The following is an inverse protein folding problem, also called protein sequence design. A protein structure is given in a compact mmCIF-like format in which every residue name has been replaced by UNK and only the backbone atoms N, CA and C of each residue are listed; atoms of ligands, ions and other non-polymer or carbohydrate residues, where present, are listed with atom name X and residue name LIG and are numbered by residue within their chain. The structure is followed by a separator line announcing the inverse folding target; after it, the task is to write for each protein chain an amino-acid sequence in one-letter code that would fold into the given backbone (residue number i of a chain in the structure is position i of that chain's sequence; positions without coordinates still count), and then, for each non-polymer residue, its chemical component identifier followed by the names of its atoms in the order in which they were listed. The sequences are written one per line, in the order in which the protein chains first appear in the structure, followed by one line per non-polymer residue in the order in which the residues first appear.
data_IF_500663853324
#
_entry.id   IF_500663853324
#
_cell.length_a   1.000
_cell.length_b   1.000
_cell.length_c   1.000
_cell.angle_alpha   90.00
_cell.angle_beta   90.00
_cell.angle_gamma   90.00
#
_symmetry.space_group_name_H-M   'P 1'
#
loop_
_entity.id
_entity.type
_entity.pdbx_description
1 polymer ?
#
# COMPACT_ATOMS: atom_id res chain seq x y z
N UNK A 1 -27.98 -3.49 0.87
CA UNK A 1 -28.11 -2.37 1.36
C UNK A 1 -27.35 -0.94 0.69
N UNK A 2 -28.24 -0.70 -0.52
CA UNK A 2 -26.99 0.77 -1.42
C UNK A 2 -26.93 1.79 -0.28
N UNK A 3 -26.00 2.05 0.01
CA UNK A 3 -25.18 2.63 1.30
C UNK A 3 -24.81 4.07 0.47
N UNK A 4 -26.17 5.31 0.57
CA UNK A 4 -26.19 6.72 0.24
C UNK A 4 -24.80 6.83 -0.68
N UNK A 5 -24.70 7.24 -1.82
CA UNK A 5 -23.70 7.97 -2.53
C UNK A 5 -23.65 9.51 -1.45
N UNK A 6 -22.45 9.64 -1.10
CA UNK A 6 -22.08 10.68 -0.31
C UNK A 6 -21.80 11.97 -1.16
N UNK A 7 -22.58 13.08 -0.95
CA UNK A 7 -22.95 14.54 -1.63
C UNK A 7 -21.61 15.24 -1.27
N UNK A 8 -20.74 14.87 -0.89
CA UNK A 8 -19.60 15.77 -0.84
C UNK A 8 -18.47 15.67 -2.03
N UNK A 9 -18.65 15.33 -3.24
CA UNK A 9 -17.65 15.45 -4.21
C UNK A 9 -18.03 16.49 -5.53
N UNK A 10 -18.24 17.87 -4.99
CA UNK A 10 -18.77 19.24 -5.71
C UNK A 10 -17.22 19.52 -5.34
N UNK A 11 -16.51 19.77 -5.72
CA UNK A 11 -14.80 20.74 -5.78
C UNK A 11 -13.72 20.17 -6.65
N UNK A 12 -12.94 20.72 -7.29
CA UNK A 12 -12.03 21.13 -8.54
C UNK A 12 -10.88 20.94 -7.43
N UNK A 13 -11.01 19.45 -6.53
CA UNK A 13 -9.78 19.89 -5.89
C UNK A 13 -8.54 19.29 -6.17
N UNK A 14 -7.88 19.89 -6.49
CA UNK A 14 -6.31 19.42 -7.78
C UNK A 14 -5.23 18.60 -6.46
N UNK A 15 -5.58 19.65 -5.07
CA UNK A 15 -4.58 19.16 -4.32
C UNK A 15 -4.05 17.48 -4.33
N UNK A 16 -3.06 16.96 -4.24
CA UNK A 16 -2.17 15.65 -4.21
C UNK A 16 -2.27 15.00 -3.07
N UNK A 17 -1.94 15.63 -2.06
CA UNK A 17 -1.56 15.64 -0.71
C UNK A 17 -1.77 16.60 0.45
N UNK A 18 -2.37 16.65 1.60
CA UNK A 18 -2.18 17.68 2.53
C UNK A 18 -1.42 17.57 3.24
N UNK A 19 -0.06 18.99 3.82
CA UNK A 19 0.94 19.21 4.48
C UNK A 19 1.91 18.81 3.21
N UNK A 20 3.33 18.65 3.81
CA UNK A 20 4.37 18.18 3.49
C UNK A 20 4.58 17.05 2.76
N UNK A 21 3.70 15.67 3.13
CA UNK A 21 4.01 14.18 2.92
C UNK A 21 2.26 13.77 2.68
N UNK A 22 2.52 12.74 2.26
CA UNK A 22 1.07 12.05 1.61
C UNK A 22 1.02 11.08 2.96
N UNK A 23 -0.55 11.32 3.65
CA UNK A 23 -0.83 10.58 4.61
C UNK A 23 -1.31 8.95 4.40
N UNK A 24 -0.76 8.32 5.32
CA UNK A 24 -0.92 6.66 5.14
C UNK A 24 -2.53 6.28 5.37
N UNK A 25 -3.19 7.26 6.02
CA UNK A 25 -4.76 6.78 6.35
C UNK A 25 -5.73 7.50 4.78
N UNK A 26 -5.49 7.61 4.06
CA UNK A 26 -5.48 8.26 2.84
C UNK A 26 -6.43 7.27 1.81
N UNK A 27 -5.41 6.00 1.77
CA UNK A 27 -5.92 5.04 1.17
C UNK A 27 -6.84 4.48 1.82
N UNK A 28 -7.98 3.99 1.17
CA UNK A 28 -9.59 3.85 1.58
C UNK A 28 -10.06 2.57 0.60
N UNK A 29 -9.82 1.06 0.70
CA UNK A 29 -10.37 0.52 -0.89
C UNK A 29 -12.28 0.28 0.14
N UNK A 30 -12.19 0.74 -1.29
CA UNK A 30 -14.57 0.70 -1.23
C UNK A 30 -14.78 -0.43 -2.04
N UNK A 31 -14.96 -0.59 -3.26
CA UNK A 31 -15.44 -1.32 -4.53
C UNK A 31 -14.82 -1.95 -5.38
N UNK A 32 -13.33 -1.50 -5.38
CA UNK A 32 -12.47 -2.50 -5.97
C UNK A 32 -12.24 -3.66 -5.02
N UNK A 33 -11.74 -4.96 -5.93
CA UNK A 33 -11.52 -6.19 -5.20
C UNK A 33 -9.99 -6.30 -5.17
N UNK A 34 -8.81 -5.30 -4.35
CA UNK A 34 -7.29 -5.29 -4.45
C UNK A 34 -6.62 -4.46 -3.79
N UNK A 35 -7.24 -4.82 -2.31
CA UNK A 35 -5.97 -5.02 -1.26
C UNK A 35 -5.07 -4.87 -0.73
N UNK A 36 -4.60 -5.45 -1.57
CA UNK A 36 -3.02 -5.84 -2.41
C UNK A 36 -2.38 -3.92 -2.32
N UNK A 37 -2.72 -3.56 -3.22
CA UNK A 37 -2.11 -1.98 -3.91
C UNK A 37 -2.14 -0.93 -3.02
N UNK A 38 -3.58 -0.70 -2.06
CA UNK A 38 -3.32 0.16 -0.95
C UNK A 38 -2.74 -0.27 0.39
N UNK A 39 -3.30 -1.82 0.62
CA UNK A 39 -1.78 -2.16 1.72
C UNK A 39 -0.86 -1.88 1.48
N UNK A 40 -0.09 -2.14 0.40
CA UNK A 40 1.41 -1.59 -0.05
C UNK A 40 1.78 -0.16 -0.11
N UNK A 41 0.88 0.86 -0.50
CA UNK A 41 0.70 2.07 -0.59
C UNK A 41 0.97 2.47 0.98
N UNK A 42 0.21 2.28 1.67
CA UNK A 42 0.19 2.41 3.23
C UNK A 42 1.18 2.08 3.74
N UNK A 43 2.20 0.68 4.06
CA UNK A 43 3.17 0.24 4.82
C UNK A 43 4.56 1.59 3.98
N UNK A 44 4.18 1.66 2.42
CA UNK A 44 5.42 2.72 2.13
C UNK A 44 5.10 4.06 2.65
N UNK A 45 4.17 4.23 2.56
CA UNK A 45 3.85 6.03 3.32
C UNK A 45 3.94 6.18 4.75
N UNK A 46 3.57 5.02 5.45
CA UNK A 46 4.04 4.61 6.89
C UNK A 46 5.15 5.05 7.35
N UNK A 47 6.33 3.77 6.30
CA UNK A 47 7.86 4.30 7.22
C UNK A 47 8.37 5.05 6.25
N UNK A 48 8.07 5.62 5.03
CA UNK A 48 9.05 6.54 4.95
C UNK A 48 7.87 7.25 3.64
N UNK A 49 7.31 8.46 4.41
CA UNK A 49 6.31 9.31 3.41
C UNK A 49 6.63 10.01 2.14
N UNK A 50 8.08 10.18 3.00
CA UNK A 50 9.14 10.99 1.89
C UNK A 50 9.77 10.47 0.53
N UNK A 51 9.60 9.14 0.62
CA UNK A 51 9.64 8.18 -0.64
C UNK A 51 8.64 8.88 -1.41
N UNK A 52 7.25 8.46 -1.09
CA UNK A 52 6.12 8.97 -1.98
C UNK A 52 5.99 9.97 -3.19
N UNK A 53 6.40 11.25 -2.13
CA UNK A 53 6.72 12.64 -2.42
C UNK A 53 7.76 12.32 -3.57
N UNK A 54 8.80 11.63 -3.41
CA UNK A 54 9.75 12.03 -4.65
C UNK A 54 8.98 10.97 -6.15
N UNK A 55 8.24 10.70 -5.82
CA UNK A 55 7.73 9.75 -7.22
C UNK A 55 6.80 10.73 -8.11
N UNK A 56 6.51 11.90 -7.54
CA UNK A 56 5.43 12.61 -8.22
C UNK A 56 6.39 14.45 -8.94
N UNK A 57 5.96 14.29 -9.84
CA UNK A 57 6.60 16.10 -10.55
C UNK A 57 5.42 16.80 -11.22
N UNK A 58 5.07 17.79 -11.03
CA UNK A 58 4.26 18.69 -11.89
C UNK A 58 4.58 18.25 -13.62
N UNK A 59 3.90 18.78 -14.52
CA UNK A 59 3.87 19.05 -15.89
C UNK A 59 4.89 19.03 -16.45
N UNK A 60 5.62 20.38 -15.76
CA UNK A 60 6.90 20.83 -16.26
C UNK A 60 8.36 19.84 -16.08
N UNK A 61 7.87 18.91 -15.30
CA UNK A 61 8.84 17.71 -14.84
C UNK A 61 9.47 18.18 -13.47
N UNK A 62 9.17 19.39 -12.83
CA UNK A 62 9.32 20.15 -11.69
C UNK A 62 9.14 18.99 -10.20
N UNK A 63 9.94 18.86 -9.31
CA UNK A 63 9.66 17.92 -8.05
C UNK A 63 8.48 18.21 -7.54
N UNK A 64 7.55 17.72 -7.45
CA UNK A 64 6.81 17.81 -6.22
C UNK A 64 7.45 17.56 -4.61
N UNK A 65 8.38 16.74 -4.71
CA UNK A 65 8.98 16.68 -3.06
C UNK A 65 9.45 17.90 -2.68
N UNK A 66 9.26 17.77 -1.38
CA UNK A 66 9.43 19.03 -0.10
C UNK A 66 8.39 20.18 -0.52
N UNK A 67 7.35 20.26 -1.53
CA UNK A 67 6.17 21.17 -1.55
C UNK A 67 5.24 21.06 -0.73
N UNK A 68 4.66 22.04 0.25
CA UNK A 68 3.94 22.02 0.90
C UNK A 68 2.33 21.99 0.27
N UNK A 69 1.71 21.21 0.31
CA UNK A 69 0.42 21.05 0.10
C UNK A 69 -0.08 21.72 -1.99
N UNK A 70 0.87 20.40 -2.62
CA UNK A 70 1.12 20.30 -3.56
C UNK A 70 0.49 19.88 -4.57
N UNK A 71 -0.70 20.88 -5.10
CA UNK A 71 -1.32 20.62 -6.39
C UNK A 71 -1.65 20.74 -7.98
N UNK A 72 -2.46 20.34 -8.70
CA UNK A 72 -2.25 19.87 -10.40
C UNK A 72 -3.93 18.97 -10.55
N UNK A 73 -3.88 19.24 -11.72
CA UNK A 73 -4.62 18.62 -12.11
C UNK A 73 -4.31 17.67 -13.34
N UNK A 74 -2.90 17.74 -13.17
CA UNK A 74 -2.32 16.42 -13.97
C UNK A 74 -0.99 16.27 -13.03
N UNK A 75 -0.20 15.34 -12.81
CA UNK A 75 1.18 14.62 -12.81
C UNK A 75 2.03 13.87 -13.76
N UNK A 76 3.30 14.04 -13.32
CA UNK A 76 4.28 12.60 -13.64
C UNK A 76 4.01 12.08 -12.82
N UNK A 77 4.27 10.72 -12.47
CA UNK A 77 4.44 9.74 -11.24
C UNK A 77 5.33 9.06 -12.11
N UNK A 78 6.43 8.39 -11.59
CA UNK A 78 7.64 7.43 -11.88
C UNK A 78 7.46 6.22 -10.71
N UNK A 79 6.65 5.25 -11.88
CA UNK A 79 7.10 3.89 -10.73
C UNK A 79 8.45 3.18 -11.61
N UNK A 80 8.67 1.97 -10.66
CA UNK A 80 9.74 0.73 -11.27
C UNK A 80 8.93 -0.10 -12.04
N UNK A 81 9.25 -0.84 -12.83
CA UNK A 81 8.91 -1.71 -13.91
C UNK A 81 9.34 -3.10 -12.71
N UNK A 82 8.43 -3.93 -12.07
CA UNK A 82 8.75 -4.61 -11.07
C UNK A 82 9.47 -5.94 -11.77
N UNK A 83 9.67 -6.00 -13.07
CA UNK A 83 10.45 -7.30 -13.92
C UNK A 83 12.18 -6.92 -14.58
N UNK A 84 11.84 -5.66 -14.28
CA UNK A 84 13.09 -5.00 -15.08
C UNK A 84 14.05 -4.09 -14.20
N UNK A 85 13.65 -3.40 -13.14
CA UNK A 85 13.97 -2.49 -12.39
C UNK A 85 13.80 -1.17 -12.78
N UNK A 86 13.56 -0.86 -13.95
CA UNK A 86 14.18 0.72 -14.86
C UNK A 86 12.75 1.22 -14.21
N UNK A 87 12.86 2.68 -14.37
CA UNK A 87 12.15 3.23 -14.01
C UNK A 87 11.18 3.66 -14.76
N UNK A 88 9.64 4.02 -15.25
CA UNK A 88 8.58 4.67 -15.98
C UNK A 88 8.14 5.80 -15.28
N UNK A 89 7.95 6.82 -16.30
CA UNK A 89 7.11 8.05 -15.92
C UNK A 89 5.27 7.76 -16.71
N UNK A 90 4.65 7.87 -16.30
CA UNK A 90 3.46 7.84 -16.30
C UNK A 90 2.51 9.41 -15.91
N UNK A 91 2.12 9.61 -17.26
CA UNK A 91 1.01 11.20 -16.67
C UNK A 91 -0.35 10.69 -16.02
N UNK A 92 -0.58 11.41 -15.11
CA UNK A 92 -1.98 10.76 -14.52
C UNK A 92 -2.52 11.96 -13.97
N UNK A 93 -3.91 11.72 -14.04
CA UNK A 93 -4.79 13.07 -13.93
C UNK A 93 -6.01 13.10 -13.03
N UNK A 94 -6.23 14.17 -12.48
CA UNK A 94 -7.29 14.00 -11.49
C UNK A 94 -8.80 13.77 -11.68
N UNK A 95 -9.08 14.11 -13.06
CA UNK A 95 -10.35 13.93 -13.94
C UNK A 95 -10.39 12.26 -13.59
N UNK A 96 -9.74 11.28 -13.80
CA UNK A 96 -9.18 9.65 -13.54
C UNK A 96 -9.31 9.27 -12.26
N UNK A 97 -9.41 10.72 -11.43
CA UNK A 97 -9.48 9.38 -9.99
C UNK A 97 -10.11 8.50 -9.77
N UNK A 98 -9.64 7.52 -9.18
CA UNK A 98 -10.53 5.88 -8.32
C UNK A 98 -11.28 6.53 -7.39
N UNK A 99 -13.19 6.24 -7.97
CA UNK A 99 -14.10 6.48 -6.54
C UNK A 99 -14.06 5.76 -5.61
N UNK A 100 -12.87 4.54 -5.15
CA UNK A 100 -13.16 3.76 -5.21
C UNK A 100 -11.81 3.04 -4.21
N UNK A 101 -10.60 3.91 -3.85
CA UNK A 101 -9.67 3.98 -3.38
C UNK A 101 -9.12 5.13 -2.61
N UNK A 102 -9.83 5.95 -2.60
CA UNK A 102 -9.11 7.71 -1.53
C UNK A 102 -10.74 7.46 -1.03
N UNK A 103 -9.97 7.62 0.44
CA UNK A 103 -11.07 7.72 1.54
C UNK A 103 -11.08 8.66 2.53
N UNK A 104 -10.27 9.51 2.78
CA UNK A 104 -9.72 10.25 3.61
C UNK A 104 -9.20 11.94 3.70
N UNK A 105 -9.85 12.56 3.93
CA UNK A 105 -9.51 13.83 4.24
C UNK A 105 -9.39 15.08 2.58
N UNK A 106 -10.42 15.63 2.66
CA UNK A 106 -10.36 16.58 1.59
C UNK A 106 -10.29 16.69 0.01
N UNK A 107 -10.38 15.43 -0.49
CA UNK A 107 -10.54 15.27 -1.47
C UNK A 107 -8.88 14.81 -2.09
N UNK A 108 -7.86 14.81 -1.72
CA UNK A 108 -6.66 14.76 -2.20
C UNK A 108 -6.65 13.33 -2.91
N UNK A 109 -5.34 13.04 -4.14
CA UNK A 109 -5.68 12.05 -4.62
C UNK A 109 -4.67 11.61 -5.32
N UNK A 110 -3.55 11.47 -4.34
CA UNK A 110 -1.98 11.14 -4.73
C UNK A 110 -2.62 8.88 -4.86
N UNK A 111 -3.14 8.32 -3.94
CA UNK A 111 -3.20 7.23 -3.57
C UNK A 111 -3.76 6.63 -5.41
N UNK A 112 -4.88 6.95 -5.64
CA UNK A 112 -5.45 7.09 -7.07
C UNK A 112 -4.66 7.52 -8.45
N UNK A 113 -3.40 8.46 -8.05
CA UNK A 113 -2.43 8.85 -8.87
C UNK A 113 -1.77 7.33 -9.49
N UNK A 114 -1.56 7.31 -8.16
CA UNK A 114 -0.49 5.72 -8.05
C UNK A 114 -1.30 4.77 -8.48
N UNK A 115 -2.77 4.18 -8.37
CA UNK A 115 -3.43 3.35 -9.19
C UNK A 115 -3.45 3.68 -10.56
N UNK A 116 -3.47 4.82 -11.32
CA UNK A 116 -3.22 5.55 -12.71
C UNK A 116 -2.21 4.53 -13.19
N UNK A 117 -1.37 5.26 -12.73
CA UNK A 117 0.60 4.78 -13.15
C UNK A 117 0.40 2.94 -13.19
N UNK A 118 -0.09 2.48 -11.72
CA UNK A 118 -0.01 0.80 -12.00
C UNK A 118 -0.78 0.45 -13.29
N UNK A 119 -1.65 1.26 -13.62
CA UNK A 119 -2.42 0.37 -14.65
C UNK A 119 -2.13 0.59 -15.83
N UNK A 120 -1.22 1.91 -16.41
CA UNK A 120 -0.68 2.21 -17.21
C UNK A 120 0.61 1.60 -17.53
N UNK A 121 0.77 0.83 -16.50
CA UNK A 121 2.15 0.08 -16.97
C UNK A 121 1.76 -1.53 -16.70
N UNK A 122 0.51 -1.94 -16.42
CA UNK A 122 0.16 -3.23 -16.75
C UNK A 122 -0.01 -2.86 -18.70
N UNK A 123 -0.26 -1.89 -19.13
CA UNK A 123 -0.58 -1.89 -20.49
C UNK A 123 1.32 -1.80 -21.46
N UNK A 124 2.02 -1.45 -20.30
CA UNK A 124 2.94 -1.46 -20.98
C UNK A 124 4.29 -3.15 -20.49
N UNK A 125 3.91 -3.76 -19.59
CA UNK A 125 4.45 -4.47 -19.16
C UNK A 125 3.49 -5.67 -18.61
N UNK A 126 3.40 -6.79 -18.55
CA UNK A 126 3.05 -7.82 -17.94
C UNK A 126 2.70 -7.69 -15.96
N UNK A 127 1.87 -7.32 -15.92
CA UNK A 127 2.03 -7.24 -13.88
C UNK A 127 0.55 -8.29 -13.31
N UNK A 128 1.47 -9.15 -12.89
CA UNK A 128 0.41 -9.89 -12.18
C UNK A 128 -0.73 -8.96 -10.79
N UNK A 129 -1.96 -9.26 -11.60
CA UNK A 129 -3.14 -8.75 -10.41
C UNK A 129 -3.71 -7.43 -11.74
N UNK A 130 -2.92 -7.21 -13.04
CA UNK A 130 -3.76 -6.13 -13.86
C UNK A 130 -3.46 -6.83 -15.26
N UNK A 131 -4.96 -6.96 -16.04
CA UNK A 131 -5.39 -7.19 -17.41
C UNK A 131 -4.49 -6.27 -18.28
N UNK A 132 -3.99 -6.85 -19.78
CA UNK A 132 -2.97 -6.21 -20.52
C UNK A 132 -3.70 -4.64 -21.27
N UNK A 133 -4.97 -4.96 -20.66
CA UNK A 133 -6.04 -3.83 -21.26
C UNK A 133 -6.24 -2.16 -19.90
N UNK A 134 -5.25 -2.58 -19.13
CA UNK A 134 -5.39 -1.32 -17.78
C UNK A 134 -5.83 -1.64 -17.24
N UNK A 135 -7.05 -2.93 -17.03
CA UNK A 135 -7.81 -2.89 -15.37
C UNK A 135 -7.33 -3.90 -14.61
N UNK A 136 -7.43 -3.87 -13.13
CA UNK A 136 -7.43 -4.70 -12.57
C UNK A 136 -8.14 -5.86 -12.26
N UNK A 137 -7.47 -7.16 -12.18
CA UNK A 137 -7.94 -8.20 -12.16
C UNK A 137 -8.23 -8.35 -10.85
N UNK A 138 -9.53 -8.46 -10.17
CA UNK A 138 -9.55 -8.95 -8.89
C UNK A 138 -9.00 -10.07 -8.50
N UNK A 139 -8.71 -10.01 -6.61
CA UNK A 139 -7.93 -11.57 -6.48
C UNK A 139 -6.79 -11.70 -6.89
N UNK A 140 -6.24 -11.47 -7.99
CA UNK A 140 -4.99 -11.85 -8.85
C UNK A 140 -3.81 -11.32 -8.18
N UNK A 141 -3.87 -9.79 -7.64
CA UNK A 141 -2.39 -8.93 -6.91
C UNK A 141 -2.14 -9.62 -6.19
N UNK A 142 -0.63 -9.01 -6.10
CA UNK A 142 -0.06 -9.34 -4.69
C UNK A 142 0.71 -8.43 -4.33
N UNK A 143 0.73 -7.70 -3.08
CA UNK A 143 1.03 -7.05 -2.34
C UNK A 143 2.90 -6.95 -2.84
N UNK A 144 4.00 -7.74 -3.09
CA UNK A 144 5.38 -7.09 -3.66
C UNK A 144 5.56 -7.24 -4.54
N UNK A 145 4.26 -7.26 -5.97
CA UNK A 145 4.49 -6.45 -7.09
C UNK A 145 4.53 -4.90 -6.64
N UNK A 146 3.36 -4.67 -5.83
CA UNK A 146 2.93 -3.18 -5.68
C UNK A 146 4.23 -2.61 -4.82
N UNK A 147 4.84 -3.14 -3.71
CA UNK A 147 5.77 -3.03 -3.18
C UNK A 147 7.20 -2.44 -3.98
N UNK A 148 7.17 -3.56 -4.87
CA UNK A 148 8.26 -3.47 -6.21
C UNK A 148 8.32 -2.40 -7.10
N UNK A 149 6.94 -2.16 -7.64
CA UNK A 149 6.76 -1.02 -8.11
C UNK A 149 7.03 0.24 -7.49
N UNK A 150 6.50 0.41 -6.38
CA UNK A 150 6.42 1.48 -5.20
C UNK A 150 8.40 2.24 -4.84
N UNK A 151 8.77 1.01 -4.89
CA UNK A 151 10.18 1.07 -4.09
C UNK A 151 11.49 0.85 -5.01
N UNK A 152 11.31 0.18 -6.36
CA UNK A 152 12.20 -0.17 -6.82
C UNK A 152 13.22 -1.15 -5.98
N UNK A 153 12.75 -1.55 -5.11
CA UNK A 153 13.31 -2.86 -4.19
C UNK A 153 12.69 -4.20 -4.81
N UNK A 154 13.76 -5.20 -4.28
CA UNK A 154 13.78 -6.19 -4.57
C UNK A 154 12.56 -6.95 -3.31
N UNK A 155 11.68 -7.26 -3.56
CA UNK A 155 10.52 -7.64 -2.60
C UNK A 155 10.53 -9.44 -2.47
N UNK A 156 10.84 -9.73 -1.31
CA UNK A 156 10.31 -10.87 -0.60
C UNK A 156 8.84 -11.06 -0.15
N UNK A 157 8.36 -12.49 -0.69
CA UNK A 157 7.05 -12.89 0.10
C UNK A 157 7.40 -14.03 0.66
N UNK A 158 7.46 -14.10 1.88
CA UNK A 158 7.88 -15.13 2.53
C UNK A 158 6.53 -15.94 3.35
N UNK A 159 6.45 -16.82 2.85
CA UNK A 159 5.40 -17.66 2.90
C UNK A 159 5.63 -17.97 4.75
N UNK A 160 4.49 -18.38 5.08
CA UNK A 160 4.39 -18.26 7.01
C UNK A 160 5.66 -19.72 7.38
N UNK A 161 5.25 -20.92 6.10
CA UNK A 161 6.20 -22.18 6.26
C UNK A 161 7.93 -21.85 6.42
N UNK A 162 8.28 -21.06 6.07
CA UNK A 162 9.91 -20.41 5.85
C UNK A 162 10.08 -19.91 7.36
N UNK A 163 8.69 -19.18 8.14
CA UNK A 163 9.33 -18.76 9.98
C UNK A 163 9.22 -20.28 10.39
N UNK A 164 10.43 -20.52 11.16
CA UNK A 164 10.51 -22.08 12.28
C UNK A 164 9.28 -21.75 13.00
N UNK A 165 8.80 -20.69 13.31
CA UNK A 165 7.42 -20.23 14.52
C UNK A 165 7.82 -18.96 14.45
N UNK A 166 6.50 -18.66 15.55
CA UNK A 166 5.96 -17.13 15.89
C UNK A 166 7.52 -16.17 16.32
N UNK A 167 8.28 -16.57 16.67
CA UNK A 167 9.25 -16.11 17.72
C UNK A 167 10.03 -15.33 16.43
N UNK A 168 10.78 -16.50 15.20
CA UNK A 168 11.48 -15.66 14.09
C UNK A 168 10.33 -14.56 13.33
N UNK A 169 8.96 -15.48 12.91
CA UNK A 169 8.60 -14.26 12.68
C UNK A 169 7.72 -12.64 13.24
N UNK A 170 8.14 -13.09 14.29
CA UNK A 170 8.03 -11.79 15.29
C UNK A 170 9.00 -10.67 15.04
N UNK A 171 10.18 -11.22 15.10
CA UNK A 171 11.71 -10.71 15.11
C UNK A 171 11.77 -9.95 13.95
N UNK A 172 11.41 -10.26 12.61
CA UNK A 172 11.33 -9.66 11.40
C UNK A 172 9.93 -8.44 11.54
N UNK A 173 8.92 -8.74 12.11
CA UNK A 173 7.69 -8.09 12.36
C UNK A 173 8.17 -6.45 12.94
N UNK A 174 9.61 -6.59 13.46
CA UNK A 174 9.48 -5.14 14.66
C UNK A 174 10.05 -4.02 13.45
N UNK A 175 10.50 -4.57 12.36
CA UNK A 175 10.76 -3.72 11.24
C UNK A 175 10.02 -2.82 10.86
N UNK A 176 8.81 -2.87 11.20
CA UNK A 176 7.49 -2.38 10.19
C UNK A 176 7.61 -0.80 10.86
N UNK A 177 8.38 -0.25 11.46
CA UNK A 177 9.03 1.42 10.95
C UNK A 177 9.65 1.88 10.80
N UNK A 178 10.77 0.79 10.09
CA UNK A 178 11.75 0.99 9.19
C UNK A 178 12.05 0.11 7.99
N UNK A 179 11.36 -0.48 7.37
CA UNK A 179 10.85 -1.11 6.22
C UNK A 179 8.99 -1.29 5.78
N UNK A 180 8.75 -1.46 4.66
CA UNK A 180 7.41 -1.57 4.44
C UNK A 180 7.04 -3.12 4.73
N UNK A 181 5.93 -3.33 5.31
CA UNK A 181 5.90 -4.73 5.87
C UNK A 181 4.13 -5.09 5.59
N UNK A 182 3.74 -6.03 4.79
CA UNK A 182 2.50 -6.34 4.42
C UNK A 182 2.05 -7.92 4.46
N UNK A 183 0.96 -7.91 5.59
CA UNK A 183 1.21 -9.46 5.35
C UNK A 183 -0.93 -9.76 4.47
N UNK A 184 -0.26 -11.26 4.41
CA UNK A 184 -1.49 -11.96 3.09
C UNK A 184 -2.22 -12.71 4.53
N UNK A 185 -3.25 -12.38 4.20
CA UNK A 185 -3.99 -13.57 5.34
C UNK A 185 -4.57 -15.02 4.17
N UNK A 186 -4.81 -15.95 5.37
CA UNK A 186 -5.54 -17.19 4.33
C UNK A 186 -6.58 -17.33 3.74
N UNK A 187 -7.05 -17.86 3.13
CA UNK A 187 -8.55 -18.14 2.68
C UNK A 187 -9.67 -18.44 3.54
N UNK A 188 -10.73 -18.00 3.37
CA UNK A 188 -11.83 -18.34 3.84
C UNK A 188 -11.99 -19.77 4.79
N UNK A 189 -11.61 -20.66 4.35
CA UNK A 189 -11.28 -21.84 4.69
C UNK A 189 -10.40 -22.15 5.80
N UNK A 190 -9.72 -21.65 5.97
CA UNK A 190 -8.21 -21.64 7.04
C UNK A 190 -8.17 -20.60 8.09
N UNK A 191 -9.35 -19.16 7.65
CA UNK A 191 -9.02 -18.40 8.81
C UNK A 191 -9.71 -18.53 10.14
N UNK A 192 -8.85 -18.78 11.09
CA UNK A 192 -9.01 -18.60 12.79
C UNK A 192 -9.89 -17.35 13.15
N UNK A 193 -10.49 -17.71 14.15
CA UNK A 193 -11.44 -16.38 15.03
C UNK A 193 -10.21 -15.31 15.50
N UNK A 194 -10.37 -14.15 15.75
CA UNK A 194 -9.54 -13.03 15.88
C UNK A 194 -10.36 -11.86 16.79
N UNK A 195 -9.43 -11.20 17.65
CA UNK A 195 -10.75 -10.11 18.22
C UNK A 195 -9.97 -9.17 17.86
N UNK A 196 -9.89 -7.63 17.12
CA UNK A 196 -10.69 -7.47 16.08
C UNK A 196 -10.63 -8.86 15.14
N UNK A 197 -11.70 -8.81 14.19
CA UNK A 197 -11.92 -9.77 13.76
C UNK A 197 -10.50 -9.87 12.12
N UNK A 198 -9.61 -10.77 11.70
CA UNK A 198 -9.00 -10.67 10.65
C UNK A 198 -9.91 -11.34 9.56
N UNK A 199 -9.80 -10.57 8.43
CA UNK A 199 -10.14 -10.77 7.01
C UNK A 199 -9.56 -12.14 6.19
N UNK A 200 -10.15 -12.81 5.76
CA UNK A 200 -9.39 -13.93 4.67
C UNK A 200 -9.39 -13.15 3.36
N UNK A 201 -8.67 -13.61 2.68
CA UNK A 201 -7.86 -13.87 1.18
C UNK A 201 -7.56 -11.76 1.41
N UNK A 202 -6.88 -11.21 2.12
CA UNK A 202 -6.72 -10.05 1.89
C UNK A 202 -5.03 -10.04 2.70
N UNK A 203 -5.14 -8.31 2.31
CA UNK A 203 -3.92 -8.00 2.38
C UNK A 203 -3.40 -6.44 4.07
N UNK A 204 -3.05 -7.14 4.81
CA UNK A 204 -2.70 -5.33 5.67
C UNK A 204 -1.39 -5.24 5.83
N UNK A 205 -1.04 -3.74 5.80
CA UNK A 205 0.00 -3.25 6.18
C UNK A 205 0.34 -2.94 7.73
N UNK A 206 1.43 -3.76 7.86
CA UNK A 206 1.92 -4.08 9.79
C UNK A 206 2.49 -2.24 9.85
N UNK A 207 2.05 -2.21 11.10
CA UNK A 207 2.27 -0.65 11.28
C UNK A 207 2.92 -0.15 12.21
N UNK A 208 3.01 -1.20 13.25
CA UNK A 208 4.06 -0.84 14.38
C UNK A 208 3.84 -2.28 15.60
N UNK A 209 4.68 -2.49 16.04
CA UNK A 209 4.70 -4.01 16.81
C UNK A 209 4.90 -3.23 18.67
N UNK A 210 4.70 -3.87 19.05
CA UNK A 210 4.61 -3.31 20.71
C UNK A 210 4.61 -5.35 21.59
N UNK A 211 5.50 -4.77 22.52
CA UNK A 211 5.69 -6.09 23.61
C UNK A 211 5.14 -5.52 24.86
N UNK A 212 3.96 -5.88 25.47
CA UNK A 212 3.70 -5.86 26.77
C UNK A 212 4.12 -6.67 27.74
N UNK A 213 3.79 -6.08 29.06
CA UNK A 213 4.52 -7.19 30.37
C UNK A 213 3.27 -8.29 30.52
N UNK A 214 3.45 -9.09 31.10
CA UNK A 214 4.82 -10.23 30.53
C UNK A 214 4.71 -11.10 29.34
N UNK A 215 5.67 -10.63 28.44
CA UNK A 215 5.62 -11.28 26.78
C UNK A 215 4.31 -11.08 26.09
N UNK A 216 3.45 -10.01 26.23
CA UNK A 216 2.52 -10.31 25.33
C UNK A 216 2.94 -9.45 23.73
N UNK A 217 2.67 -9.86 22.99
CA UNK A 217 2.95 -9.21 21.93
C UNK A 217 1.79 -8.94 21.19
N UNK A 218 1.75 -7.55 20.63
CA UNK A 218 0.49 -7.17 20.07
C UNK A 218 1.25 -6.00 18.40
N UNK A 219 0.15 -6.14 17.58
CA UNK A 219 0.91 -5.36 16.55
C UNK A 219 -0.54 -4.74 16.16
N UNK A 220 -0.13 -3.38 15.69
CA UNK A 220 -1.32 -2.42 14.68
C UNK A 220 -1.42 -3.23 13.49
N UNK A 221 -2.28 -3.51 12.94
CA UNK A 221 -2.99 -3.95 11.33
C UNK A 221 -3.86 -2.40 10.82
N UNK A 222 -3.38 -2.30 9.41
CA UNK A 222 -3.96 -1.18 8.64
C UNK A 222 -4.57 -1.91 7.92
N UNK A 223 -6.33 -1.85 8.02
CA UNK A 223 -6.51 -2.84 6.90
C UNK A 223 -7.05 -1.79 5.75
N UNK A 224 -7.30 -2.06 4.35
CA UNK A 224 -7.18 -0.89 3.63
C UNK A 224 -8.43 -0.50 3.27
N UNK A 225 -9.53 -1.33 4.29
CA UNK A 225 -11.38 -0.60 4.21
C UNK A 225 -11.02 0.79 5.14
N UNK A 226 -9.82 0.96 5.73
CA UNK A 226 -10.01 2.62 6.60
C UNK A 226 -9.98 2.17 7.91
N UNK A 227 -9.57 0.83 8.18
CA UNK A 227 -9.69 0.03 9.83
C UNK A 227 -8.49 0.53 10.05
N UNK A 228 -8.10 0.38 11.70
CA UNK A 228 -6.84 0.30 12.06
C UNK A 228 -6.81 -0.52 13.46
N UNK A 229 -6.14 -1.41 13.89
CA UNK A 229 -6.45 -2.28 15.31
C UNK A 229 -5.15 -3.11 15.47
N UNK A 230 -5.28 -2.95 17.13
CA UNK A 230 -4.34 -4.28 17.43
C UNK A 230 -4.36 -5.43 17.61
N UNK A 231 -3.90 -6.19 16.89
CA UNK A 231 -4.10 -7.55 17.30
C UNK A 231 -3.21 -8.01 17.65
N UNK A 232 -3.22 -9.69 19.02
CA UNK A 232 -2.21 -10.24 18.97
C UNK A 232 -1.53 -10.51 17.73
N UNK A 233 -0.62 -10.84 18.56
CA UNK A 233 1.00 -11.38 17.16
C UNK A 233 0.44 -12.70 16.81
N UNK A 234 -0.29 -13.56 18.04
CA UNK A 234 -0.53 -15.19 17.71
C UNK A 234 -1.55 -14.74 16.91
N UNK A 235 -2.72 -14.02 16.62
CA UNK A 235 -3.77 -14.07 15.94
C UNK A 235 -3.26 -13.62 14.87
N UNK A 236 -2.26 -12.90 14.29
CA UNK A 236 -2.27 -12.78 12.88
C UNK A 236 -1.47 -13.79 12.35
N UNK A 237 -0.67 -14.20 13.29
CA UNK A 237 0.67 -15.15 13.19
C UNK A 237 -0.46 -16.71 12.11
N UNK A 238 -1.61 -16.81 12.92
CA UNK A 238 -2.54 -18.29 12.87
C UNK A 238 -3.15 -17.68 11.50
N UNK A 239 -3.72 -16.45 10.79
CA UNK A 239 -4.13 -15.74 9.82
C UNK A 239 -3.74 -15.84 8.12
N UNK A 240 -1.91 -15.65 8.57
CA UNK A 240 -0.99 -15.31 7.14
C UNK A 240 -0.95 -16.53 6.46
N UNK A 241 -0.40 -16.27 4.96
CA UNK A 241 -0.11 -16.99 4.41
C UNK A 241 0.83 -16.43 3.89
N UNK A 242 1.45 -15.26 3.59
CA UNK A 242 2.76 -14.78 2.93
C UNK A 242 2.71 -13.37 4.09
N UNK A 243 4.22 -13.11 4.55
CA UNK A 243 4.27 -11.86 4.72
C UNK A 243 5.51 -11.08 3.49
N UNK A 244 5.67 -9.82 3.16
CA UNK A 244 5.81 -9.16 2.07
C UNK A 244 6.66 -8.24 2.68
N UNK A 245 8.10 -8.22 2.20
CA UNK A 245 8.96 -7.44 2.71
C UNK A 245 10.19 -6.82 1.74
N UNK A 246 10.29 -5.63 1.91
CA UNK A 246 11.93 -5.52 1.38
C UNK A 246 13.11 -6.53 1.64
N UNK A 247 13.78 -7.40 0.65
CA UNK A 247 14.61 -8.45 0.78
C UNK A 247 15.76 -8.00 2.32
N UNK A 248 15.72 -8.68 2.61
CA UNK A 248 17.05 -8.27 4.35
C UNK A 248 16.48 -7.13 4.95
N UNK A 249 15.23 -6.90 4.79
CA UNK A 249 14.40 -5.80 5.80
C UNK A 249 15.34 -4.84 6.04
N UNK A 250 15.66 -4.64 4.65
CA UNK A 250 16.18 -2.93 4.57
C UNK A 250 15.80 -1.46 4.90
N UNK A 251 16.44 -1.08 5.14
CA UNK A 251 15.58 0.60 5.39
C UNK A 251 15.38 1.22 4.07
N UNK A 252 14.04 1.42 4.28
CA UNK A 252 13.21 2.48 3.11
C UNK A 252 13.76 3.50 3.17
N UNK A 253 15.24 3.72 1.92
CA UNK A 253 15.23 5.00 2.11
C UNK A 253 15.40 5.37 0.49
N UNK A 254 15.03 6.47 -0.19
CA UNK A 254 15.41 6.70 -1.58
C UNK A 254 16.84 6.54 -1.88
N UNK A 255 17.22 6.08 -2.98
CA UNK A 255 18.48 6.12 -4.07
C UNK A 255 18.67 6.82 -4.61
N UNK A 256 19.25 8.16 -4.90
CA UNK A 256 19.53 8.38 -6.11
C UNK A 256 20.32 7.55 -7.28
N UNK A 257 19.42 7.15 -8.41
CA UNK A 257 19.95 6.60 -9.24
C UNK A 257 20.81 6.91 -9.99
#
# INVERSE_FOLDING_TARGET
MLHKNPLWRSSNNTLLWNGTYPYYKEPVQNLLINCWLPAASISVAWVNPDYITRLFYYPDGTPMHGSYNPSSDTAILTLWNPHTEKQQNFTVNVYNKSLTEDGGMEGTWWHSAVTQGFLQMGAYADILGIAPNGTLVGRSGFPSVAMSMLTGRKIVSAPKDWYKDIDAWWADMQHSTTTPIVVSTVDEKNIVPADPKIQCNHAYAVMLCKEEPPGNRSMILRNPWGQQYWHKAQDVWNNIWFTNHIEGFEKLEWRDG
#
